data_IF_645222403446
#
_entry.id   IF_645222403446
#
_cell.length_a   1.000
_cell.length_b   1.000
_cell.length_c   1.000
_cell.angle_alpha   90.00
_cell.angle_beta   90.00
_cell.angle_gamma   90.00
#
_symmetry.space_group_name_H-M   'P 1'
#
loop_
_entity.id
_entity.type
_entity.pdbx_description
1 polymer ?
#
# COMPACT_ATOMS: atom_id res chain seq x y z
N UNK A 1 4.91 72.25 17.10
CA UNK A 1 3.73 73.06 16.32
C UNK A 1 3.40 71.64 15.12
N UNK A 2 3.23 70.72 15.62
CA UNK A 2 2.79 69.40 14.74
C UNK A 2 0.86 69.27 15.02
N UNK A 3 0.27 69.33 13.90
CA UNK A 3 -1.03 68.64 13.93
C UNK A 3 -1.20 69.01 12.20
N UNK A 4 -2.72 68.08 11.63
CA UNK A 4 -2.47 66.73 10.80
C UNK A 4 -3.58 67.36 10.06
N UNK A 5 -3.65 65.84 9.42
CA UNK A 5 -4.57 65.64 8.65
C UNK A 5 -4.63 65.42 7.19
N UNK A 6 -4.23 64.50 6.18
CA UNK A 6 -5.09 62.96 5.66
C UNK A 6 -5.38 63.06 4.27
N UNK A 7 -5.63 62.33 3.25
CA UNK A 7 -6.28 62.01 2.47
C UNK A 7 -5.77 62.29 0.51
N UNK A 8 -5.72 60.76 0.10
CA UNK A 8 -5.87 60.55 -1.01
C UNK A 8 -5.68 61.21 -2.58
N UNK A 9 -4.90 60.71 -3.55
CA UNK A 9 -4.85 60.08 -4.25
C UNK A 9 -3.75 59.00 -5.32
N UNK A 10 -3.53 57.92 -5.33
CA UNK A 10 -4.18 57.41 -6.42
C UNK A 10 -3.98 57.37 -7.88
N UNK A 11 -3.14 56.38 -8.46
CA UNK A 11 -2.67 56.35 -9.81
C UNK A 11 -1.26 56.82 -10.31
N UNK A 12 -0.63 56.79 -11.44
CA UNK A 12 -0.05 55.90 -11.84
C UNK A 12 1.51 55.05 -12.20
N UNK A 13 1.26 54.01 -12.86
CA UNK A 13 2.81 53.92 -13.78
C UNK A 13 3.91 53.52 -13.17
N UNK A 14 4.75 52.25 -12.88
CA UNK A 14 4.82 51.49 -14.43
C UNK A 14 5.26 49.46 -13.70
N UNK A 15 4.55 48.94 -14.05
CA UNK A 15 4.53 47.83 -13.75
C UNK A 15 5.47 47.14 -14.85
N UNK A 16 6.92 47.38 -14.84
CA UNK A 16 7.83 47.04 -16.24
C UNK A 16 7.71 44.91 -16.05
N UNK A 17 7.12 44.76 -17.37
CA UNK A 17 7.58 44.02 -17.46
C UNK A 17 8.10 42.32 -16.81
N UNK A 18 7.43 41.65 -16.65
CA UNK A 18 7.08 40.10 -16.78
C UNK A 18 7.21 39.51 -18.32
N UNK A 19 8.82 39.11 -18.09
CA UNK A 19 8.41 38.71 -19.66
C UNK A 19 7.56 37.48 -20.14
N UNK A 20 6.50 38.35 -21.09
CA UNK A 20 5.65 36.98 -21.77
C UNK A 20 6.06 35.80 -22.06
N UNK A 21 6.69 34.79 -20.91
CA UNK A 21 6.38 33.30 -21.37
C UNK A 21 5.47 33.00 -22.68
N UNK A 22 6.27 32.78 -23.76
CA UNK A 22 5.55 32.39 -25.00
C UNK A 22 4.80 30.89 -24.65
N UNK A 23 4.36 30.03 -25.68
CA UNK A 23 3.48 29.05 -25.69
C UNK A 23 4.75 27.58 -25.23
N UNK A 24 5.90 27.82 -25.64
CA UNK A 24 6.90 27.17 -25.74
C UNK A 24 7.69 27.32 -23.49
N UNK A 25 7.29 28.13 -23.47
CA UNK A 25 7.65 28.49 -21.61
C UNK A 25 6.69 28.32 -20.56
N UNK A 26 5.26 28.12 -21.48
CA UNK A 26 4.66 27.30 -20.61
C UNK A 26 5.00 26.09 -20.53
N UNK A 27 5.03 25.33 -21.70
CA UNK A 27 5.18 24.33 -22.03
C UNK A 27 6.56 23.29 -20.90
N UNK A 28 7.24 24.01 -21.20
CA UNK A 28 9.05 23.68 -20.01
C UNK A 28 7.86 24.31 -18.42
N UNK A 29 7.55 24.99 -18.23
CA UNK A 29 7.24 24.83 -16.54
C UNK A 29 6.07 24.21 -16.60
N UNK A 30 5.54 23.66 -17.47
CA UNK A 30 4.15 22.85 -17.03
C UNK A 30 4.94 21.37 -16.72
N UNK A 31 5.66 20.87 -18.17
CA UNK A 31 6.59 20.15 -18.11
C UNK A 31 7.48 19.94 -16.40
N UNK A 32 8.39 20.82 -16.22
CA UNK A 32 8.91 21.25 -15.16
C UNK A 32 7.88 20.83 -13.68
N UNK A 33 6.67 21.45 -13.36
CA UNK A 33 5.37 21.11 -12.45
C UNK A 33 5.49 19.53 -12.85
N UNK A 34 5.15 19.18 -13.71
CA UNK A 34 4.83 17.30 -13.62
C UNK A 34 5.74 16.27 -13.53
N UNK A 35 6.86 16.88 -13.57
CA UNK A 35 8.21 16.37 -13.18
C UNK A 35 8.63 16.52 -11.33
N UNK A 36 8.47 17.48 -11.54
CA UNK A 36 8.51 18.13 -9.70
C UNK A 36 7.47 17.12 -9.07
N UNK A 37 5.65 17.05 -9.43
CA UNK A 37 4.97 16.36 -9.12
C UNK A 37 5.06 14.63 -8.97
N UNK A 38 5.70 14.29 -10.02
CA UNK A 38 5.95 12.59 -10.26
C UNK A 38 7.04 12.91 -8.77
N UNK A 39 8.24 13.36 -9.05
CA UNK A 39 9.38 13.04 -8.35
C UNK A 39 8.57 13.12 -6.59
N UNK A 40 7.86 14.02 -6.39
CA UNK A 40 7.24 14.33 -4.50
C UNK A 40 6.29 12.72 -4.61
N UNK A 41 6.09 12.67 -5.77
CA UNK A 41 4.99 11.47 -5.08
C UNK A 41 6.09 10.23 -5.30
N UNK A 42 6.71 10.17 -6.42
CA UNK A 42 8.13 8.96 -6.01
C UNK A 42 8.69 8.81 -4.53
N UNK A 43 8.65 9.84 -4.30
CA UNK A 43 9.20 9.86 -2.66
C UNK A 43 8.36 9.60 -1.55
N UNK A 44 7.09 9.57 -1.93
CA UNK A 44 6.11 9.47 -1.11
C UNK A 44 5.80 7.66 -1.02
N UNK A 45 6.40 7.29 -2.49
CA UNK A 45 5.87 5.74 -2.22
C UNK A 45 7.28 5.35 -1.43
N UNK A 46 8.37 5.73 -2.26
CA UNK A 46 9.78 5.20 -1.26
C UNK A 46 9.26 5.22 0.25
N UNK A 47 8.85 5.95 0.84
CA UNK A 47 8.90 6.37 2.44
C UNK A 47 7.56 5.58 2.85
N UNK A 48 6.69 5.43 2.11
CA UNK A 48 5.55 4.46 2.95
C UNK A 48 6.44 2.60 2.90
N UNK A 49 7.10 2.49 1.51
CA UNK A 49 7.16 1.44 1.95
C UNK A 49 8.55 0.89 2.18
N UNK A 50 9.13 1.79 2.66
CA UNK A 50 10.40 1.60 3.82
C UNK A 50 9.86 1.80 4.95
N UNK A 51 8.66 2.11 5.41
CA UNK A 51 7.84 2.26 7.07
C UNK A 51 8.03 0.90 7.49
N UNK A 52 7.83 0.03 6.89
CA UNK A 52 8.13 -0.80 7.75
C UNK A 52 9.34 -1.74 7.95
N UNK A 53 10.29 -1.35 6.87
CA UNK A 53 11.38 -2.37 6.57
C UNK A 53 11.31 -3.33 5.86
N UNK A 54 10.53 -3.61 5.23
CA UNK A 54 10.33 -4.76 4.62
C UNK A 54 9.39 -4.38 2.84
N UNK A 55 9.80 -4.89 2.19
CA UNK A 55 9.49 -4.10 0.27
C UNK A 55 8.93 -5.57 0.19
N UNK A 56 7.62 -5.80 -0.13
CA UNK A 56 7.44 -6.76 -1.31
C UNK A 56 7.60 -7.05 -2.51
N UNK A 57 7.53 -7.90 -3.34
CA UNK A 57 7.64 -8.13 -4.36
C UNK A 57 6.87 -7.41 -5.91
N UNK A 58 5.51 -7.08 -4.53
CA UNK A 58 4.54 -6.12 -5.47
C UNK A 58 4.92 -4.94 -5.44
N UNK A 59 5.74 -4.34 -3.98
CA UNK A 59 6.08 -2.73 -4.29
C UNK A 59 6.89 -2.55 -5.22
N UNK A 60 8.02 -3.56 -4.89
CA UNK A 60 9.27 -3.51 -5.94
C UNK A 60 8.93 -3.36 -7.13
N UNK A 61 7.85 -3.90 -8.24
CA UNK A 61 7.34 -3.93 -9.46
C UNK A 61 6.37 -2.32 -9.60
N UNK A 62 5.85 -2.06 -8.47
CA UNK A 62 4.96 -0.63 -8.62
C UNK A 62 5.92 0.34 -8.89
N UNK A 63 7.16 0.34 -8.07
CA UNK A 63 8.15 1.52 -7.82
C UNK A 63 9.25 1.06 -9.61
N UNK A 64 9.24 0.14 -9.86
CA UNK A 64 9.71 0.03 -10.88
C UNK A 64 9.16 0.39 -12.11
N UNK A 65 7.71 0.14 -11.98
CA UNK A 65 6.77 0.81 -13.32
C UNK A 65 6.74 2.15 -13.36
N UNK A 66 6.98 3.07 -12.24
CA UNK A 66 6.52 3.97 -11.73
C UNK A 66 7.88 4.85 -12.41
N UNK A 67 8.97 4.16 -11.68
CA UNK A 67 10.66 4.39 -12.43
C UNK A 67 10.74 4.68 -13.75
N UNK A 68 10.35 3.65 -14.76
CA UNK A 68 9.98 3.57 -16.22
C UNK A 68 9.18 4.30 -16.98
N UNK A 69 7.65 5.07 -16.27
CA UNK A 69 7.17 5.88 -16.93
C UNK A 69 7.52 7.01 -16.61
N UNK A 70 8.39 7.23 -15.39
CA UNK A 70 8.65 8.98 -15.24
C UNK A 70 10.11 8.80 -15.19
N UNK A 71 10.54 7.68 -16.37
CA UNK A 71 12.43 8.45 -16.62
C UNK A 71 12.66 8.62 -15.59
N UNK A 72 12.97 8.24 -14.34
CA UNK A 72 13.54 7.97 -13.08
C UNK A 72 14.95 6.91 -13.67
N UNK A 73 16.10 7.73 -13.32
CA UNK A 73 17.22 6.91 -13.76
C UNK A 73 17.66 6.39 -12.04
N UNK A 74 18.65 5.27 -11.99
CA UNK A 74 19.23 4.11 -10.90
C UNK A 74 19.85 5.62 -9.99
N UNK A 75 20.95 6.01 -10.56
CA UNK A 75 21.43 7.42 -9.79
C UNK A 75 19.92 8.15 -9.40
N UNK A 76 19.39 8.35 -9.78
CA UNK A 76 18.25 9.57 -9.18
C UNK A 76 17.52 8.87 -8.14
N UNK A 77 17.37 7.70 -7.99
CA UNK A 77 16.34 6.65 -7.53
C UNK A 77 17.34 6.64 -6.28
N UNK A 78 18.81 6.29 -6.21
CA UNK A 78 20.07 6.41 -5.24
C UNK A 78 19.93 7.57 -4.49
N UNK A 79 19.91 8.95 -5.22
CA UNK A 79 20.11 10.17 -4.83
C UNK A 79 18.73 10.54 -3.43
N UNK A 80 17.26 9.87 -4.04
CA UNK A 80 16.21 9.47 -3.50
C UNK A 80 16.31 9.16 -2.49
N UNK A 81 17.06 7.79 -2.36
CA UNK A 81 17.11 6.98 -1.18
C UNK A 81 17.91 7.93 0.47
N UNK A 82 19.10 8.63 -0.73
CA UNK A 82 20.03 9.44 0.47
C UNK A 82 19.30 10.45 1.22
N UNK A 83 18.59 11.08 0.23
CA UNK A 83 17.52 12.42 0.76
C UNK A 83 16.76 11.99 1.78
N UNK A 84 16.19 10.57 1.58
CA UNK A 84 15.06 10.16 3.06
C UNK A 84 15.76 9.40 4.13
N UNK A 85 17.28 9.20 3.68
CA UNK A 85 17.84 8.87 5.15
C UNK A 85 17.69 7.56 5.22
N UNK A 86 17.70 6.72 3.90
CA UNK A 86 17.53 5.52 3.70
C UNK A 86 18.86 4.81 2.99
N UNK A 87 19.86 4.35 3.59
CA UNK A 87 21.13 3.84 2.59
C UNK A 87 20.40 2.76 1.47
N UNK A 88 21.49 2.58 0.41
CA UNK A 88 21.27 1.56 -0.46
C UNK A 88 20.81 0.09 0.19
N UNK A 89 22.59 -0.13 1.20
CA UNK A 89 22.45 -1.30 1.73
C UNK A 89 20.74 -1.36 2.45
N UNK A 90 20.46 -0.60 3.45
CA UNK A 90 19.41 -0.61 3.94
C UNK A 90 17.83 -0.95 3.18
N UNK A 91 17.96 -0.03 1.68
CA UNK A 91 16.73 -0.83 0.86
C UNK A 91 16.84 -1.64 0.71
N UNK A 92 18.12 -2.83 0.23
CA UNK A 92 18.54 -3.85 -0.40
C UNK A 92 18.04 -4.80 0.28
N UNK A 93 18.64 -4.21 1.98
CA UNK A 93 17.99 -5.37 2.98
C UNK A 93 16.51 -5.82 2.72
N UNK A 94 15.42 -4.29 2.88
CA UNK A 94 14.48 -4.30 3.29
C UNK A 94 13.65 -5.26 2.24
N UNK A 95 14.39 -4.84 0.96
CA UNK A 95 13.86 -5.99 -0.30
C UNK A 95 14.08 -7.47 -0.12
N UNK A 96 15.03 -7.95 0.42
CA UNK A 96 15.58 -9.26 0.86
C UNK A 96 14.42 -9.61 1.87
N UNK A 97 14.33 -8.76 3.04
CA UNK A 97 13.33 -9.32 3.79
C UNK A 97 12.18 -9.33 3.24
N UNK A 98 11.45 -8.76 2.41
CA UNK A 98 10.36 -9.07 2.20
C UNK A 98 10.28 -10.16 0.87
N UNK A 99 10.88 -10.40 0.23
CA UNK A 99 11.47 -11.65 -0.62
C UNK A 99 11.44 -12.43 0.12
N UNK A 100 12.01 -12.82 1.44
CA UNK A 100 12.10 -13.73 2.04
C UNK A 100 10.24 -14.03 2.97
N UNK A 101 10.10 -13.37 3.47
CA UNK A 101 8.79 -13.14 4.06
C UNK A 101 7.56 -13.79 2.88
N UNK A 102 7.82 -13.66 1.92
CA UNK A 102 6.83 -14.42 0.53
C UNK A 102 7.70 -15.60 0.52
N UNK A 103 8.51 -16.42 1.07
CA UNK A 103 8.94 -17.77 1.24
C UNK A 103 8.24 -18.51 2.42
N UNK A 104 8.20 -17.70 3.64
CA UNK A 104 7.60 -18.05 4.45
C UNK A 104 5.68 -18.53 4.37
N UNK A 105 5.40 -17.03 3.69
CA UNK A 105 3.81 -16.86 2.91
C UNK A 105 3.64 -18.64 2.42
N UNK A 106 4.40 -18.78 1.27
CA UNK A 106 4.70 -19.90 0.39
C UNK A 106 4.21 -21.45 0.84
N UNK A 107 5.82 -21.43 1.83
CA UNK A 107 5.84 -22.30 3.00
C UNK A 107 5.20 -23.00 3.75
N UNK A 108 4.05 -21.73 4.10
CA UNK A 108 2.77 -21.99 5.29
C UNK A 108 1.18 -22.62 4.17
N UNK A 109 1.39 -21.86 2.73
CA UNK A 109 0.65 -22.46 2.26
C UNK A 109 0.73 -23.67 1.43
N UNK A 110 1.96 -24.27 1.58
CA UNK A 110 2.76 -25.28 1.04
C UNK A 110 2.30 -26.43 1.79
N UNK A 111 2.31 -26.02 3.28
CA UNK A 111 1.96 -27.02 4.48
C UNK A 111 0.27 -27.58 4.62
N UNK A 112 -0.47 -26.83 3.58
CA UNK A 112 -1.45 -27.27 3.24
C UNK A 112 -2.41 -27.32 2.14
N UNK A 113 -1.01 -28.43 1.45
CA UNK A 113 -1.20 -28.65 0.19
C UNK A 113 -1.91 -30.19 0.27
N UNK A 114 -2.82 -30.26 1.28
CA UNK A 114 -3.58 -31.84 1.12
C UNK A 114 -5.12 -30.86 0.78
N UNK A 115 -5.64 -31.49 0.04
CA UNK A 115 -7.10 -31.43 0.05
C UNK A 115 -7.46 -30.42 1.29
N UNK A 116 -8.64 -29.67 0.83
CA UNK A 116 -9.55 -28.97 1.92
C UNK A 116 -10.24 -30.05 2.66
N UNK A 117 -10.70 -31.27 1.96
CA UNK A 117 -11.45 -32.22 2.44
C UNK A 117 -10.48 -32.76 3.92
N UNK A 118 -8.90 -33.25 3.63
CA UNK A 118 -8.46 -33.65 4.75
C UNK A 118 -8.09 -32.75 5.91
N UNK A 119 -8.37 -31.32 6.06
CA UNK A 119 -7.78 -30.54 6.92
C UNK A 119 -8.22 -30.93 8.20
N UNK A 120 -7.54 -30.96 9.47
CA UNK A 120 -7.76 -31.27 10.73
C UNK A 120 -8.14 -29.72 10.89
N UNK A 121 -8.73 -29.46 12.31
CA UNK A 121 -9.44 -28.40 12.70
C UNK A 121 -7.85 -27.52 12.89
N UNK A 122 -7.05 -27.76 13.50
CA UNK A 122 -5.74 -26.84 13.56
C UNK A 122 -5.60 -26.12 11.97
N UNK A 123 -5.55 -26.71 10.81
CA UNK A 123 -5.27 -26.64 9.11
C UNK A 123 -6.34 -25.52 8.59
N UNK A 124 -7.28 -25.45 9.39
CA UNK A 124 -8.44 -24.91 9.07
C UNK A 124 -8.28 -23.63 9.65
N UNK A 125 -8.04 -23.17 10.97
CA UNK A 125 -7.60 -22.78 11.74
C UNK A 125 -6.69 -21.79 11.18
N UNK A 126 -5.82 -22.29 11.06
CA UNK A 126 -4.34 -21.75 10.11
C UNK A 126 -4.24 -21.50 8.92
N UNK A 127 -5.03 -21.71 8.26
CA UNK A 127 -5.79 -21.50 7.07
C UNK A 127 -6.67 -19.85 6.97
N UNK A 128 -7.30 -19.98 7.99
CA UNK A 128 -8.39 -19.03 8.13
C UNK A 128 -7.43 -18.07 8.44
N UNK A 129 -6.98 -17.89 9.35
CA UNK A 129 -5.86 -16.99 9.64
C UNK A 129 -4.69 -16.44 8.55
N UNK A 130 -4.23 -16.99 7.63
CA UNK A 130 -3.53 -16.63 6.60
C UNK A 130 -4.44 -15.96 5.53
N UNK A 131 -5.63 -16.42 5.22
CA UNK A 131 -6.49 -15.82 4.42
C UNK A 131 -7.48 -14.54 4.81
N UNK A 132 -7.48 -14.51 6.48
CA UNK A 132 -7.98 -13.32 7.11
C UNK A 132 -7.70 -11.77 6.90
N UNK A 133 -6.46 -11.60 6.31
CA UNK A 133 -6.23 -10.19 5.75
C UNK A 133 -6.74 -9.56 4.62
N UNK A 134 -6.54 -11.22 3.63
CA UNK A 134 -7.30 -10.82 2.26
C UNK A 134 -8.40 -10.76 2.42
N UNK A 135 -9.38 -11.28 3.17
CA UNK A 135 -10.90 -11.51 3.20
C UNK A 135 -11.69 -10.59 3.84
N UNK A 136 -10.62 -9.97 4.63
CA UNK A 136 -11.39 -9.26 5.98
C UNK A 136 -12.23 -9.89 6.68
N UNK A 137 -11.82 -11.03 7.31
CA UNK A 137 -12.27 -12.79 8.46
C UNK A 137 -11.68 -11.99 9.65
N UNK A 138 -12.78 -11.53 10.66
CA UNK A 138 -12.22 -10.90 11.79
C UNK A 138 -11.40 -12.24 12.84
N UNK A 139 -10.65 -11.91 13.56
CA UNK A 139 -10.61 -12.92 14.15
C UNK A 139 -11.67 -13.71 15.68
N UNK A 140 -12.61 -13.21 15.79
CA UNK A 140 -13.70 -13.12 16.18
C UNK A 140 -14.31 -14.95 15.93
N UNK A 141 -14.44 -14.53 14.44
CA UNK A 141 -15.13 -15.68 13.46
C UNK A 141 -14.02 -16.78 13.71
N UNK A 142 -12.68 -16.43 13.77
CA UNK A 142 -11.62 -17.68 13.59
C UNK A 142 -11.67 -18.06 14.86
N UNK A 143 -11.70 -17.51 16.03
CA UNK A 143 -12.18 -18.27 17.51
C UNK A 143 -13.09 -19.24 17.37
N UNK A 144 -14.48 -18.77 16.57
CA UNK A 144 -15.64 -19.65 16.63
C UNK A 144 -15.72 -21.01 16.04
N UNK A 145 -14.31 -20.78 14.78
CA UNK A 145 -14.42 -22.24 14.55
C UNK A 145 -13.28 -23.29 14.97
N UNK A 146 -12.29 -22.14 16.27
CA UNK A 146 -11.51 -22.79 16.79
C UNK A 146 -11.96 -23.74 18.37
N UNK A 147 -13.21 -23.18 18.30
CA UNK A 147 -14.62 -23.81 19.75
C UNK A 147 -15.21 -24.70 19.39
N UNK A 148 -15.62 -25.03 17.61
CA UNK A 148 -16.46 -25.97 17.48
C UNK A 148 -16.05 -26.83 16.65
N UNK A 149 -14.75 -27.76 16.74
CA UNK A 149 -14.29 -28.32 15.99
C UNK A 149 -14.33 -28.81 14.57
N UNK A 150 -14.38 -27.65 13.88
CA UNK A 150 -14.85 -27.46 12.78
C UNK A 150 -13.30 -27.92 11.43
N UNK A 151 -13.71 -29.64 11.54
CA UNK A 151 -12.36 -29.89 10.17
C UNK A 151 -12.83 -29.35 8.62
N UNK A 152 -11.76 -29.71 8.00
CA UNK A 152 -12.23 -29.19 6.32
C UNK A 152 -13.18 -29.45 5.76
N UNK A 153 -14.21 -30.93 6.00
CA UNK A 153 -15.06 -31.58 5.61
C UNK A 153 -16.16 -30.65 5.98
N UNK A 154 -16.10 -29.97 7.50
CA UNK A 154 -17.64 -29.53 7.80
C UNK A 154 -17.80 -28.45 7.34
N UNK A 155 -16.17 -27.65 7.42
CA UNK A 155 -15.84 -26.33 6.35
C UNK A 155 -16.37 -26.65 5.28
N UNK A 156 -16.23 -27.31 4.17
CA UNK A 156 -16.40 -27.13 3.23
C UNK A 156 -18.31 -27.43 2.69
N UNK A 157 -18.95 -28.11 3.98
CA UNK A 157 -20.01 -28.28 3.91
C UNK A 157 -21.32 -27.11 5.04
N UNK A 158 -20.49 -26.22 5.42
CA UNK A 158 -21.04 -25.28 5.95
C UNK A 158 -21.64 -24.19 5.05
N UNK A 159 -23.39 -24.52 5.51
CA UNK A 159 -24.15 -23.04 5.06
C UNK A 159 -24.16 -22.00 5.70
N UNK A 160 -25.12 -20.80 5.41
CA UNK A 160 -25.02 -19.52 5.93
C UNK A 160 -25.76 -20.10 7.29
N UNK A 161 -26.95 -20.78 7.09
CA UNK A 161 -27.76 -21.05 8.32
C UNK A 161 -26.89 -21.52 9.91
N UNK A 162 -25.84 -22.51 9.26
CA UNK A 162 -25.23 -23.41 10.53
C UNK A 162 -23.66 -21.89 10.79
N UNK A 163 -23.48 -21.44 9.94
CA UNK A 163 -22.28 -20.23 10.32
C UNK A 163 -23.52 -19.39 11.43
N UNK A 164 -24.79 -19.11 10.89
CA UNK A 164 -25.59 -18.36 11.62
C UNK A 164 -25.53 -18.58 12.85
N UNK A 165 -25.98 -19.86 13.53
CA UNK A 165 -25.74 -20.97 14.60
C UNK A 165 -24.27 -20.93 15.23
N UNK A 166 -23.27 -20.94 14.92
CA UNK A 166 -22.16 -20.62 15.46
C UNK A 166 -21.81 -19.07 15.33
N UNK A 167 -22.95 -18.34 15.74
CA UNK A 167 -22.51 -16.68 15.95
C UNK A 167 -21.92 -15.83 14.80
N UNK A 168 -21.72 -16.36 13.77
CA UNK A 168 -21.02 -15.86 12.61
C UNK A 168 -21.69 -14.86 12.24
N UNK A 169 -21.96 -13.37 12.00
CA UNK A 169 -22.26 -12.69 11.31
C UNK A 169 -22.61 -12.90 9.51
N UNK A 170 -23.46 -12.60 9.01
CA UNK A 170 -24.16 -12.44 7.45
C UNK A 170 -22.78 -11.92 6.97
N UNK A 171 -21.87 -11.05 7.27
CA UNK A 171 -20.91 -10.09 6.77
C UNK A 171 -19.78 -11.04 6.68
N UNK A 172 -19.38 -12.01 8.01
CA UNK A 172 -18.57 -12.47 8.00
C UNK A 172 -18.50 -14.08 7.30
N UNK A 173 -19.85 -14.83 6.91
CA UNK A 173 -19.37 -15.94 6.73
C UNK A 173 -19.60 -15.69 5.23
N UNK A 174 -20.12 -14.82 4.61
CA UNK A 174 -19.53 -13.92 3.27
C UNK A 174 -18.02 -14.22 2.76
N UNK A 175 -17.46 -13.50 3.70
CA UNK A 175 -16.32 -13.58 3.95
C UNK A 175 -15.20 -14.30 3.65
N UNK A 176 -16.11 -15.49 4.74
CA UNK A 176 -15.56 -17.23 4.51
C UNK A 176 -15.68 -17.85 3.46
N UNK A 177 -17.12 -17.55 3.25
CA UNK A 177 -17.50 -18.61 1.45
C UNK A 177 -16.37 -17.44 0.18
N UNK A 178 -16.20 -16.96 0.23
CA UNK A 178 -15.05 -15.80 -0.59
C UNK A 178 -13.49 -16.42 -0.94
N UNK A 179 -13.50 -16.99 0.63
CA UNK A 179 -11.94 -17.40 0.74
C UNK A 179 -11.83 -18.94 0.84
N UNK A 180 -13.06 -19.61 0.68
CA UNK A 180 -12.95 -21.35 0.25
C UNK A 180 -13.21 -21.14 -0.87
#
# INVERSE_FOLDING_TARGET
NIPPQLASAVAEEKISAAPALGEQGKSALQEMLGVKRNLKDYRMMIRVFAMDKCITPEEIRQLGRFRKDHGISQDRHIEILAGLGISNQDWEHYVEVGKSSKSEEKEKESKISSSAHDWNEKQVVEWLTLVSKKYHIQQKTIDKFKGEDVNGEALLELDRPMMMQLGITMGQSNAVFKAI
#
